data_IF_013266963853
#
_entry.id   IF_013266963853
#
_cell.length_a   1.000
_cell.length_b   1.000
_cell.length_c   1.000
_cell.angle_alpha   90.00
_cell.angle_beta   90.00
_cell.angle_gamma   90.00
#
_symmetry.space_group_name_H-M   'P 1'
#
loop_
_entity.id
_entity.type
_entity.pdbx_description
1 polymer ?
#
# COMPACT_ATOMS: atom_id res chain seq x y z
N UNK A 1 77.00 9.27 7.60
CA UNK A 1 76.87 8.03 8.28
C UNK A 1 74.87 7.85 8.49
N UNK A 2 74.56 6.60 7.52
CA UNK A 2 73.40 6.78 6.99
C UNK A 2 72.11 6.41 8.12
N UNK A 3 71.45 7.04 8.20
CA UNK A 3 70.11 6.30 9.12
C UNK A 3 69.19 5.37 8.39
N UNK A 4 68.84 3.99 8.13
CA UNK A 4 68.67 3.33 7.37
C UNK A 4 67.02 3.72 7.46
N UNK A 5 66.44 3.68 6.47
CA UNK A 5 64.91 3.94 6.13
C UNK A 5 63.60 3.66 6.36
N UNK A 6 63.07 3.82 7.54
CA UNK A 6 62.17 3.08 8.22
C UNK A 6 60.36 3.33 7.30
N UNK A 7 60.69 3.81 5.77
CA UNK A 7 59.75 4.05 5.04
C UNK A 7 58.94 3.19 4.31
N UNK A 8 59.31 1.91 4.38
CA UNK A 8 58.51 0.74 3.63
C UNK A 8 58.21 -0.70 4.08
N UNK A 9 57.58 -0.35 4.97
CA UNK A 9 57.01 -1.51 5.93
C UNK A 9 55.78 -1.00 5.97
N UNK A 10 55.07 0.02 5.79
CA UNK A 10 53.71 0.33 5.93
C UNK A 10 52.51 -0.65 5.39
N UNK A 11 52.88 -1.44 4.31
CA UNK A 11 52.16 -2.60 3.99
C UNK A 11 52.56 -3.57 3.32
N UNK A 12 53.69 -4.07 3.85
CA UNK A 12 53.87 -5.39 3.24
C UNK A 12 52.90 -6.30 4.70
N UNK A 13 52.07 -6.92 3.93
CA UNK A 13 51.19 -8.03 4.56
C UNK A 13 52.30 -9.09 5.31
N UNK A 14 52.38 -8.91 6.54
CA UNK A 14 53.65 -10.12 7.51
C UNK A 14 53.25 -11.25 7.22
N UNK A 15 53.85 -12.52 6.37
CA UNK A 15 54.01 -13.60 6.41
C UNK A 15 53.85 -14.51 7.52
N UNK A 16 53.38 -15.74 7.77
CA UNK A 16 53.87 -16.65 8.44
C UNK A 16 55.62 -17.11 8.99
N UNK A 17 55.84 -16.96 7.89
CA UNK A 17 57.44 -17.05 7.95
C UNK A 17 58.13 -16.20 8.28
N UNK A 18 57.64 -14.85 8.04
CA UNK A 18 58.43 -13.60 8.61
C UNK A 18 58.35 -13.59 10.34
N UNK A 19 57.42 -14.18 10.76
CA UNK A 19 57.10 -14.07 12.40
C UNK A 19 57.86 -15.21 12.74
N UNK A 20 58.47 -16.30 12.39
CA UNK A 20 58.72 -17.23 12.91
C UNK A 20 60.23 -17.13 12.66
N UNK A 21 60.80 -16.19 11.89
CA UNK A 21 62.10 -16.31 11.65
C UNK A 21 62.66 -14.52 12.32
N UNK A 22 61.90 -13.90 12.38
CA UNK A 22 62.38 -12.57 13.08
C UNK A 22 63.54 -13.33 14.19
N UNK A 23 64.69 -12.19 13.68
CA UNK A 23 66.00 -12.02 14.76
C UNK A 23 65.92 -11.13 15.47
N UNK A 24 65.73 -11.72 16.41
CA UNK A 24 65.25 -10.16 17.65
C UNK A 24 66.52 -10.17 18.18
N UNK A 25 67.35 -8.52 18.82
CA UNK A 25 68.50 -8.68 18.98
C UNK A 25 68.31 -8.53 20.83
N UNK A 26 69.44 -9.36 21.60
CA UNK A 26 69.68 -9.55 22.73
C UNK A 26 69.98 -7.90 23.32
N UNK A 27 68.86 -7.64 24.37
CA UNK A 27 69.89 -6.66 25.21
C UNK A 27 69.93 -6.91 26.34
N UNK A 28 71.13 -6.39 26.91
CA UNK A 28 72.10 -6.76 28.23
C UNK A 28 71.20 -6.08 29.17
N UNK A 29 70.35 -5.29 29.13
CA UNK A 29 69.72 -5.16 31.02
C UNK A 29 67.87 -4.89 30.40
N UNK A 30 67.47 -6.03 31.20
CA UNK A 30 65.87 -5.59 30.97
C UNK A 30 64.96 -6.08 29.70
N UNK A 31 65.88 -7.16 29.33
CA UNK A 31 65.08 -7.57 27.86
C UNK A 31 63.84 -8.77 28.67
N UNK A 32 62.85 -9.20 27.41
CA UNK A 32 62.38 -10.26 27.29
C UNK A 32 62.93 -11.67 27.28
N UNK A 33 62.71 -12.36 27.94
CA UNK A 33 63.71 -13.91 27.73
C UNK A 33 63.26 -14.46 26.24
N UNK A 34 64.47 -15.06 25.37
CA UNK A 34 64.66 -14.60 24.40
C UNK A 34 64.39 -15.96 23.56
N UNK A 35 64.42 -17.41 24.73
CA UNK A 35 63.21 -18.33 24.49
C UNK A 35 61.84 -18.15 24.72
N UNK A 36 61.00 -17.71 25.53
CA UNK A 36 59.66 -17.10 25.90
C UNK A 36 59.31 -16.18 24.30
N UNK A 37 59.83 -15.63 23.85
CA UNK A 37 59.72 -14.62 23.37
C UNK A 37 59.52 -15.32 21.83
N UNK A 38 61.10 -16.38 21.57
CA UNK A 38 61.06 -17.25 20.43
C UNK A 38 59.65 -18.42 20.30
N UNK A 39 59.59 -19.02 21.55
CA UNK A 39 58.05 -20.02 21.47
C UNK A 39 56.84 -19.06 20.92
N UNK A 40 56.38 -18.12 21.39
CA UNK A 40 55.54 -17.17 21.15
C UNK A 40 55.81 -16.37 19.64
N UNK A 41 56.46 -16.01 19.29
CA UNK A 41 56.48 -16.10 17.73
C UNK A 41 56.46 -17.27 16.90
N UNK A 42 56.53 -18.51 17.54
CA UNK A 42 56.19 -19.43 16.18
C UNK A 42 55.07 -19.66 16.65
N UNK A 43 54.41 -19.92 17.93
CA UNK A 43 53.04 -19.88 17.81
C UNK A 43 52.25 -18.66 16.90
N UNK A 44 52.42 -17.60 16.90
CA UNK A 44 51.66 -16.20 16.95
C UNK A 44 52.27 -16.93 14.96
N UNK A 45 52.72 -17.39 14.79
CA UNK A 45 53.06 -17.96 13.42
C UNK A 45 52.26 -19.23 12.57
N UNK A 46 51.85 -19.72 13.47
CA UNK A 46 51.45 -21.04 13.12
C UNK A 46 49.77 -20.25 13.30
N UNK A 47 49.06 -19.79 14.41
CA UNK A 47 48.41 -19.03 14.47
C UNK A 47 47.55 -18.00 12.87
N UNK A 48 48.43 -17.37 12.85
CA UNK A 48 48.50 -16.91 11.18
C UNK A 48 48.24 -18.04 10.19
N UNK A 49 49.01 -18.42 10.00
CA UNK A 49 49.21 -19.37 9.08
C UNK A 49 47.48 -20.11 8.74
N UNK A 50 46.95 -20.53 9.98
CA UNK A 50 45.50 -21.28 10.40
C UNK A 50 45.02 -19.81 9.99
N UNK A 51 44.44 -18.48 10.33
CA UNK A 51 44.28 -17.54 9.94
C UNK A 51 43.98 -16.94 8.31
N UNK A 52 45.33 -17.03 7.71
CA UNK A 52 45.60 -17.35 6.41
C UNK A 52 44.76 -18.55 5.25
N UNK A 53 45.05 -19.51 5.39
CA UNK A 53 44.08 -20.76 5.11
C UNK A 53 42.76 -20.41 5.09
N UNK A 54 42.09 -20.32 6.12
CA UNK A 54 40.73 -19.67 6.59
C UNK A 54 39.64 -18.52 5.73
N UNK A 55 40.60 -17.46 5.54
CA UNK A 55 40.55 -16.72 4.63
C UNK A 55 40.53 -16.55 3.60
N UNK A 56 41.55 -17.68 2.95
CA UNK A 56 41.75 -18.22 1.80
C UNK A 56 40.56 -19.16 1.29
N UNK A 57 39.45 -19.85 2.14
CA UNK A 57 38.97 -20.79 2.28
C UNK A 57 37.36 -19.61 2.31
N UNK A 58 37.43 -18.75 3.25
CA UNK A 58 36.39 -17.93 3.00
C UNK A 58 36.02 -17.04 2.06
N UNK A 59 37.24 -16.58 1.30
CA UNK A 59 36.93 -16.28 -0.24
C UNK A 59 36.65 -16.62 -1.06
N UNK A 60 37.31 -17.86 -1.66
CA UNK A 60 36.50 -19.08 -2.19
C UNK A 60 35.48 -19.35 -2.36
N UNK A 61 34.85 -19.71 -0.65
CA UNK A 61 33.22 -20.00 -0.47
C UNK A 61 32.28 -18.69 -0.80
N UNK A 62 33.05 -17.25 -0.90
CA UNK A 62 31.95 -16.39 -0.81
C UNK A 62 31.59 -15.71 -3.24
N UNK A 63 33.39 -16.60 -3.32
CA UNK A 63 33.39 -16.00 -4.34
C UNK A 63 32.22 -17.13 -5.26
N UNK A 64 32.71 -18.58 -5.08
CA UNK A 64 31.16 -19.82 -5.06
C UNK A 64 29.97 -19.11 -4.93
N UNK A 65 29.49 -18.33 -4.21
CA UNK A 65 28.47 -18.20 -3.55
C UNK A 65 27.38 -17.10 -4.25
N UNK A 66 28.43 -16.16 -4.58
CA UNK A 66 27.64 -15.18 -5.30
C UNK A 66 28.02 -15.50 -6.78
N UNK A 67 28.94 -16.24 -7.53
CA UNK A 67 28.61 -16.87 -8.74
C UNK A 67 27.27 -17.65 -8.49
N UNK A 68 26.54 -18.63 -7.92
CA UNK A 68 25.42 -19.20 -8.30
C UNK A 68 24.59 -18.27 -7.77
N UNK A 69 24.25 -17.34 -6.90
CA UNK A 69 23.08 -16.76 -6.88
C UNK A 69 22.51 -15.46 -7.91
N UNK A 70 24.17 -14.68 -8.83
CA UNK A 70 23.83 -13.63 -9.19
C UNK A 70 23.57 -13.55 -10.59
N UNK A 71 23.61 -14.96 -11.79
CA UNK A 71 22.89 -14.82 -12.78
C UNK A 71 21.67 -14.98 -12.71
N UNK A 72 21.23 -16.00 -11.88
CA UNK A 72 19.95 -16.71 -12.02
C UNK A 72 18.52 -15.92 -11.56
N UNK A 73 19.42 -14.96 -10.13
CA UNK A 73 18.30 -14.05 -9.97
C UNK A 73 17.87 -13.11 -10.71
N UNK A 74 18.96 -12.84 -11.85
CA UNK A 74 18.90 -11.43 -12.40
C UNK A 74 17.97 -11.73 -13.78
N UNK A 75 17.36 -13.00 -14.05
CA UNK A 75 17.11 -13.44 -15.48
C UNK A 75 15.68 -13.50 -15.01
N UNK A 76 15.16 -14.04 -13.72
CA UNK A 76 13.88 -13.86 -13.01
C UNK A 76 13.21 -13.14 -13.01
N UNK A 77 14.32 -12.10 -12.15
CA UNK A 77 13.97 -10.67 -11.63
C UNK A 77 13.40 -9.85 -13.10
N UNK A 78 14.21 -9.85 -14.17
CA UNK A 78 13.60 -9.14 -16.09
C UNK A 78 12.39 -10.17 -16.40
N UNK A 79 12.08 -11.21 -16.19
CA UNK A 79 10.91 -12.07 -15.88
C UNK A 79 9.75 -11.18 -15.61
N UNK A 80 9.72 -11.39 -13.82
CA UNK A 80 9.09 -10.77 -13.26
C UNK A 80 8.73 -9.43 -13.51
N UNK A 81 9.90 -8.51 -14.05
CA UNK A 81 9.44 -7.11 -14.05
C UNK A 81 8.31 -7.00 -15.41
N UNK A 82 9.09 -7.86 -16.35
CA UNK A 82 8.15 -7.83 -18.00
C UNK A 82 6.92 -8.19 -17.53
N UNK A 83 6.56 -9.18 -16.52
CA UNK A 83 5.14 -9.52 -16.47
C UNK A 83 4.35 -8.79 -15.49
N UNK A 84 5.16 -7.80 -14.64
CA UNK A 84 4.45 -7.09 -14.13
C UNK A 84 4.16 -5.66 -15.09
N UNK A 85 5.06 -5.44 -15.91
CA UNK A 85 4.93 -4.44 -16.65
C UNK A 85 3.13 -4.76 -17.61
N UNK A 86 3.23 -5.95 -18.45
CA UNK A 86 2.42 -6.27 -18.80
C UNK A 86 0.87 -6.53 -18.56
N UNK A 87 0.81 -6.75 -16.80
CA UNK A 87 -0.28 -6.69 -15.88
C UNK A 87 -0.82 -5.06 -16.05
N UNK A 88 0.41 -4.26 -15.79
CA UNK A 88 0.06 -2.92 -15.41
C UNK A 88 -0.41 -1.92 -16.88
N UNK A 89 0.12 -2.22 -17.92
CA UNK A 89 -0.69 -2.29 -19.00
C UNK A 89 -2.08 -2.78 -19.38
N UNK A 90 -2.35 -3.68 -18.91
CA UNK A 90 -3.84 -4.47 -19.14
C UNK A 90 -4.21 -3.98 -18.39
N UNK A 91 -4.11 -3.41 -17.22
CA UNK A 91 -5.14 -2.44 -15.90
C UNK A 91 -5.44 -1.21 -16.16
N UNK A 92 -4.13 -0.46 -17.07
CA UNK A 92 -4.94 1.21 -17.27
C UNK A 92 -5.33 0.80 -18.55
N UNK A 93 -5.66 -0.32 -19.09
CA UNK A 93 -6.33 -0.30 -20.19
C UNK A 93 -7.89 -0.54 -20.00
N UNK A 94 -8.27 -2.04 -18.70
CA UNK A 94 -9.42 -1.75 -18.35
C UNK A 94 -9.69 -0.77 -17.45
N UNK A 95 -8.84 0.08 -16.71
CA UNK A 95 -9.42 1.35 -16.26
C UNK A 95 -9.74 1.85 -17.03
N UNK A 96 -9.38 2.39 -18.05
CA UNK A 96 -9.50 3.44 -18.92
C UNK A 96 -11.40 3.22 -19.75
N UNK A 97 -11.88 1.81 -20.06
CA UNK A 97 -12.67 1.50 -20.49
C UNK A 97 -14.15 1.56 -19.32
N UNK A 98 -13.53 1.55 -17.99
CA UNK A 98 -14.03 1.51 -16.89
C UNK A 98 -14.92 3.47 -16.96
N UNK A 99 -13.74 3.82 -17.35
CA UNK A 99 -13.76 5.06 -16.52
C UNK A 99 -14.54 6.03 -18.05
N UNK A 100 -14.76 5.37 -19.20
CA UNK A 100 -15.87 5.50 -20.49
C UNK A 100 -17.10 5.32 -20.10
N UNK A 101 -17.47 3.81 -19.33
CA UNK A 101 -18.54 3.34 -18.97
C UNK A 101 -18.89 4.29 -18.24
N UNK A 102 -18.35 4.75 -17.22
CA UNK A 102 -18.68 5.63 -16.04
C UNK A 102 -19.13 6.88 -16.53
N UNK A 103 -18.30 7.76 -17.47
CA UNK A 103 -18.90 9.07 -18.09
C UNK A 103 -20.16 8.80 -18.70
N UNK A 104 -20.20 7.33 -19.65
CA UNK A 104 -21.58 7.51 -20.34
C UNK A 104 -23.07 6.93 -19.20
N UNK A 105 -22.62 6.37 -18.54
CA UNK A 105 -23.66 6.18 -17.64
C UNK A 105 -24.32 7.99 -17.02
N UNK A 106 -23.34 8.36 -16.50
CA UNK A 106 -23.64 9.70 -15.85
C UNK A 106 -24.03 10.60 -16.87
N UNK A 107 -23.67 10.29 -18.35
CA UNK A 107 -24.54 11.56 -19.03
C UNK A 107 -25.88 10.84 -19.08
N UNK A 108 -25.98 9.78 -19.27
CA UNK A 108 -27.30 9.25 -19.42
C UNK A 108 -28.08 9.70 -18.49
N UNK A 109 -27.74 9.31 -17.40
CA UNK A 109 -28.61 9.79 -16.11
C UNK A 109 -28.70 11.23 -16.22
N UNK A 110 -27.81 12.01 -16.70
CA UNK A 110 -28.21 13.60 -16.52
C UNK A 110 -29.20 13.78 -17.45
N UNK A 111 -29.14 13.06 -18.72
CA UNK A 111 -29.97 13.63 -19.83
C UNK A 111 -31.90 13.00 -18.93
N UNK A 112 -31.50 12.06 -18.48
CA UNK A 112 -32.63 11.22 -17.98
C UNK A 112 -33.49 12.34 -16.99
N UNK A 113 -32.66 12.82 -16.03
CA UNK A 113 -32.64 14.13 -15.10
C UNK A 113 -33.59 15.26 -15.79
N UNK A 114 -32.80 16.00 -16.53
CA UNK A 114 -33.16 17.09 -17.08
C UNK A 114 -34.73 16.62 -17.65
N UNK A 115 -35.03 15.35 -18.27
CA UNK A 115 -35.76 14.83 -19.03
C UNK A 115 -37.25 15.14 -18.06
N UNK A 116 -37.01 14.08 -17.08
CA UNK A 116 -37.97 14.26 -16.17
C UNK A 116 -38.50 15.47 -15.38
N UNK A 117 -37.27 16.44 -15.01
CA UNK A 117 -37.63 17.56 -14.87
C UNK A 117 -38.84 18.45 -15.45
N UNK A 118 -38.20 18.47 -17.44
CA UNK A 118 -39.34 18.91 -17.47
C UNK A 118 -40.79 18.39 -18.68
N UNK A 119 -41.05 17.17 -17.73
CA UNK A 119 -42.23 16.55 -17.93
C UNK A 119 -42.53 16.82 -16.90
N UNK A 120 -41.89 17.22 -15.22
CA UNK A 120 -42.54 17.27 -14.23
C UNK A 120 -43.53 18.85 -14.40
N UNK A 121 -42.33 19.75 -15.04
CA UNK A 121 -42.69 20.94 -14.89
C UNK A 121 -44.26 21.10 -15.95
N UNK A 122 -43.84 20.70 -17.46
CA UNK A 122 -45.22 20.61 -18.08
C UNK A 122 -46.48 20.05 -17.50
N UNK A 123 -46.44 19.21 -16.82
CA UNK A 123 -47.00 18.23 -16.21
C UNK A 123 -47.94 19.76 -15.25
N UNK A 124 -46.91 19.86 -14.57
CA UNK A 124 -47.71 20.77 -12.98
C UNK A 124 -48.23 22.72 -13.89
N UNK A 125 -47.40 22.60 -15.05
CA UNK A 125 -48.27 23.87 -16.17
C UNK A 125 -49.27 23.45 -16.64
N UNK A 126 -49.50 22.18 -17.19
CA UNK A 126 -51.43 21.61 -17.21
C UNK A 126 -51.74 21.73 -16.53
N UNK A 127 -51.80 21.36 -15.47
CA UNK A 127 -52.65 21.47 -13.51
C UNK A 127 -53.37 22.65 -13.58
N UNK A 128 -53.46 24.08 -13.86
CA UNK A 128 -53.56 25.60 -13.16
C UNK A 128 -55.53 25.26 -14.18
N UNK A 129 -55.71 24.78 -15.19
CA UNK A 129 -56.26 25.19 -16.20
C UNK A 129 -57.15 24.67 -15.70
N UNK A 130 -57.81 23.43 -14.40
CA UNK A 130 -58.60 22.46 -14.12
C UNK A 130 -59.33 23.20 -12.66
N UNK A 131 -58.31 24.34 -11.82
CA UNK A 131 -58.47 24.74 -10.61
C UNK A 131 -58.92 25.52 -10.44
N UNK A 132 -59.69 26.54 -10.94
CA UNK A 132 -59.89 27.82 -11.28
C UNK A 132 -61.68 28.15 -11.15
N UNK A 133 -62.28 26.85 -11.44
CA UNK A 133 -63.89 27.09 -10.66
C UNK A 133 -64.45 26.99 -9.84
N UNK A 134 -64.26 26.73 -8.43
CA UNK A 134 -64.59 26.75 -7.28
C UNK A 134 -63.96 27.39 -5.98
N UNK A 135 -64.22 29.11 -6.21
CA UNK A 135 -64.23 29.84 -4.94
C UNK A 135 -64.95 31.11 -5.58
N UNK A 136 -66.17 30.87 -5.58
CA UNK A 136 -67.35 31.37 -4.69
C UNK A 136 -67.39 32.98 -4.63
N UNK A 137 -68.48 33.66 -4.75
CA UNK A 137 -69.60 34.43 -4.23
C UNK A 137 -68.87 34.78 -2.81
N UNK A 138 -68.99 35.95 -2.37
CA UNK A 138 -69.68 36.49 -1.19
C UNK A 138 -69.00 37.87 -1.08
N UNK A 139 -69.92 38.70 -0.75
CA UNK A 139 -69.87 40.37 -1.15
C UNK A 139 -69.41 40.57 0.14
N UNK A 140 -68.52 41.58 0.82
CA UNK A 140 -68.57 42.79 1.32
C UNK A 140 -68.97 42.95 2.61
N UNK A 141 -68.13 43.21 3.44
CA UNK A 141 -68.11 44.67 4.08
C UNK A 141 -66.92 45.24 4.64
N UNK A 142 -66.87 46.80 4.36
CA UNK A 142 -66.06 47.34 5.36
C UNK A 142 -64.06 48.02 5.13
N UNK A 143 -63.85 48.62 4.47
CA UNK A 143 -62.55 49.53 4.70
C UNK A 143 -62.48 50.87 5.58
N UNK A 144 -61.83 51.15 6.49
CA UNK A 144 -60.78 51.19 5.92
C UNK A 144 -59.68 51.79 7.14
N UNK A 145 -58.08 51.63 6.81
CA UNK A 145 -57.02 51.93 7.10
C UNK A 145 -55.94 51.82 7.97
N UNK A 146 -54.69 51.99 7.45
CA UNK A 146 -53.34 52.33 8.69
C UNK A 146 -52.49 51.33 8.99
N UNK A 147 -50.82 51.24 8.36
CA UNK A 147 -49.72 51.30 8.76
C UNK A 147 -49.55 49.82 8.74
N UNK A 148 -48.39 49.69 8.15
CA UNK A 148 -47.32 48.98 8.37
C UNK A 148 -46.26 49.06 9.40
N UNK A 149 -45.22 48.20 10.33
CA UNK A 149 -45.02 46.89 10.00
C UNK A 149 -44.69 46.37 11.46
N UNK A 150 -44.75 44.91 11.01
CA UNK A 150 -44.37 43.70 11.88
C UNK A 150 -44.80 43.60 13.79
N UNK A 151 -45.02 42.42 14.00
CA UNK A 151 -44.11 40.93 14.29
C UNK A 151 -44.91 39.81 13.88
N UNK A 152 -43.50 38.92 13.14
CA UNK A 152 -43.91 37.60 14.01
C UNK A 152 -44.57 37.09 14.31
N UNK A 153 -45.50 36.31 12.85
CA UNK A 153 -46.18 35.18 13.59
C UNK A 153 -46.51 34.94 11.78
N UNK A 154 -47.02 33.89 11.64
CA UNK A 154 -46.92 32.10 11.30
C UNK A 154 -46.42 31.46 10.45
N UNK A 155 -45.19 30.55 10.90
CA UNK A 155 -44.57 29.30 9.76
C UNK A 155 -45.70 28.92 9.26
N UNK A 156 -46.24 29.15 7.93
CA UNK A 156 -46.92 28.77 6.63
C UNK A 156 -46.57 27.21 6.33
N UNK A 157 -46.71 26.65 7.10
CA UNK A 157 -46.51 25.13 6.45
C UNK A 157 -47.96 25.09 5.46
N UNK A 158 -47.58 25.62 4.53
CA UNK A 158 -48.13 25.19 3.29
C UNK A 158 -47.79 24.64 2.37
N UNK A 159 -47.59 23.29 2.45
CA UNK A 159 -47.22 22.10 1.64
C UNK A 159 -46.75 22.37 0.29
N UNK A 160 -45.80 21.97 -0.16
CA UNK A 160 -46.16 20.55 -0.97
C UNK A 160 -45.62 19.23 0.08
N UNK A 161 -46.22 18.35 -0.02
CA UNK A 161 -46.41 16.74 0.60
C UNK A 161 -45.33 16.09 -0.26
N UNK A 162 -45.33 16.15 -1.51
CA UNK A 162 -44.35 15.53 -1.98
C UNK A 162 -42.76 15.42 -1.54
N UNK A 163 -41.72 16.52 -1.11
CA UNK A 163 -40.93 16.26 -0.41
C UNK A 163 -40.50 15.26 1.08
N UNK A 164 -41.63 15.34 1.94
CA UNK A 164 -41.42 14.76 3.09
C UNK A 164 -41.51 13.08 2.82
N UNK A 165 -42.34 12.59 1.64
CA UNK A 165 -42.58 11.21 0.96
C UNK A 165 -41.24 10.89 0.36
N UNK A 166 -40.74 11.73 -0.79
CA UNK A 166 -39.55 11.38 -1.30
C UNK A 166 -38.07 11.14 -0.69
N UNK A 167 -38.24 11.70 0.54
CA UNK A 167 -36.81 11.44 1.83
C UNK A 167 -37.22 10.40 2.58
N UNK A 168 -38.53 10.19 2.94
CA UNK A 168 -39.39 9.43 3.79
C UNK A 168 -38.49 7.97 2.50
N UNK A 169 -38.61 7.66 1.65
CA UNK A 169 -38.27 6.83 0.64
C UNK A 169 -37.41 6.30 0.34
N UNK A 170 -36.32 7.96 0.38
CA UNK A 170 -34.59 7.74 -0.03
C UNK A 170 -34.39 6.87 1.10
N UNK A 171 -34.51 7.49 2.34
CA UNK A 171 -34.15 6.83 3.37
C UNK A 171 -34.13 5.53 4.05
N UNK A 172 -35.66 4.91 3.56
CA UNK A 172 -36.59 3.41 3.17
C UNK A 172 -34.94 2.75 2.60
N UNK A 173 -34.55 3.59 0.81
CA UNK A 173 -33.63 2.80 0.34
C UNK A 173 -32.28 2.63 0.86
N UNK A 174 -31.89 4.08 1.29
CA UNK A 174 -30.62 3.69 1.88
C UNK A 174 -30.19 2.34 2.91
N UNK A 175 -31.68 2.75 3.55
CA UNK A 175 -31.56 1.76 5.25
C UNK A 175 -30.91 0.46 4.47
N UNK A 176 -31.89 0.00 3.22
CA UNK A 176 -32.21 -1.30 3.28
C UNK A 176 -30.56 -1.81 2.27
N UNK A 177 -29.83 -0.54 1.69
CA UNK A 177 -28.92 -0.71 0.96
C UNK A 177 -27.39 -0.96 1.86
N UNK A 178 -27.41 -0.63 3.01
CA UNK A 178 -26.46 0.38 3.65
C UNK A 178 -26.65 -1.64 4.71
N UNK A 179 -27.79 -2.13 4.87
CA UNK A 179 -27.71 -3.59 5.46
C UNK A 179 -27.33 -4.64 4.54
N UNK A 180 -27.75 -4.37 3.13
CA UNK A 180 -26.59 -5.23 2.26
C UNK A 180 -26.02 -5.08 1.57
N UNK A 181 -24.79 -3.84 2.34
CA UNK A 181 -23.24 -3.90 2.40
C UNK A 181 -22.99 -4.41 3.43
N UNK A 182 -23.40 -4.07 4.65
CA UNK A 182 -22.76 -4.61 6.01
C UNK A 182 -23.20 -6.17 5.69
N UNK A 183 -23.93 -6.80 5.23
CA UNK A 183 -23.91 -8.24 5.26
C UNK A 183 -23.17 -8.94 4.43
N UNK A 184 -23.23 -8.01 3.60
CA UNK A 184 -22.04 -8.64 2.19
C UNK A 184 -20.44 -8.50 2.72
N UNK A 185 -20.30 -7.52 3.74
CA UNK A 185 -18.97 -7.38 4.49
C UNK A 185 -18.69 -8.30 5.54
N UNK A 186 -19.97 -8.85 6.05
CA UNK A 186 -19.90 -10.14 7.07
C UNK A 186 -19.37 -11.53 6.28
N UNK A 187 -20.09 -11.71 5.10
CA UNK A 187 -19.71 -12.56 4.38
C UNK A 187 -18.16 -12.21 3.73
N UNK A 188 -17.89 -11.76 3.19
CA UNK A 188 -16.21 -11.57 2.79
C UNK A 188 -15.82 -11.53 3.90
N UNK A 189 -15.75 -11.17 5.11
CA UNK A 189 -14.99 -11.00 6.43
C UNK A 189 -14.75 -12.29 6.65
N UNK A 190 -16.19 -13.42 6.92
CA UNK A 190 -15.96 -15.33 6.94
C UNK A 190 -15.38 -15.58 6.11
N UNK A 191 -15.48 -15.12 4.79
CA UNK A 191 -14.76 -16.07 3.60
C UNK A 191 -13.73 -15.73 3.80
N UNK A 192 -12.48 -14.51 4.74
CA UNK A 192 -11.16 -14.41 4.96
C UNK A 192 -10.90 -14.93 6.33
N UNK A 193 -11.86 -15.33 7.04
CA UNK A 193 -11.58 -16.03 7.70
C UNK A 193 -11.67 -17.45 7.91
N UNK A 194 -12.20 -18.01 7.14
CA UNK A 194 -11.88 -19.07 6.40
C UNK A 194 -10.37 -19.26 5.48
N UNK A 195 -9.33 -19.12 6.17
CA UNK A 195 -7.88 -19.78 5.39
C UNK A 195 -8.02 -20.69 5.38
N UNK A 196 -7.30 -21.18 3.92
CA UNK A 196 -7.11 -22.30 3.59
C UNK A 196 -6.10 -23.19 4.88
N UNK A 197 -6.49 -23.43 6.05
CA UNK A 197 -5.82 -24.39 6.67
C UNK A 197 -6.19 -25.90 5.78
N UNK A 198 -6.95 -26.63 5.48
CA UNK A 198 -7.11 -28.36 5.32
C UNK A 198 -5.96 -28.37 3.97
N UNK A 199 -5.06 -27.60 2.88
CA UNK A 199 -4.32 -28.12 2.02
C UNK A 199 -2.97 -28.63 2.93
N UNK A 200 -2.89 -29.13 4.01
CA UNK A 200 -2.19 -30.28 4.26
C UNK A 200 -2.92 -31.09 4.32
N UNK A 201 -2.73 -32.20 3.15
CA UNK A 201 -2.27 -33.11 2.62
C UNK A 201 -1.45 -34.19 3.36
N UNK A 202 -1.89 -34.74 4.12
CA UNK A 202 -0.79 -36.48 4.74
C UNK A 202 -1.90 -37.36 3.94
N UNK A 203 -1.14 -37.91 2.46
CA UNK A 203 -1.46 -39.26 2.14
C UNK A 203 -0.97 -39.83 3.05
N UNK A 204 -1.73 -40.85 3.95
CA UNK A 204 -1.68 -42.19 4.82
C UNK A 204 -1.66 -43.05 3.43
N UNK A 205 -0.18 -43.61 3.74
CA UNK A 205 0.45 -44.66 3.15
C UNK A 205 -0.60 -46.01 3.22
N UNK A 206 -0.86 -46.65 2.34
CA UNK A 206 -1.35 -48.15 2.04
C UNK A 206 -0.52 -48.84 2.17
N UNK A 207 0.48 -49.88 3.59
CA UNK A 207 1.08 -50.47 3.28
C UNK A 207 1.09 -51.66 4.58
N UNK A 208 0.14 -52.50 4.67
CA UNK A 208 0.48 -53.74 5.02
C UNK A 208 -0.81 -54.90 5.27
#
# INVERSE_FOLDING_TARGET
>A
MTTPSTDNLERRSLTPDDIRHVDLPVVPHNGYDALTARHWLVAAGDELAIAHTEIKKLKADLVACKQSATPDINAETVNLLSRAQIIADKHISDAELYAYDLIDSARKQYTEILQKAQTHVASANAAPAAAQKDSQTTEAKATPQANAPAPASSIEYSSPIPQVEYVRTYTKVVQVQLRAVIDALVEQIDQLGEVPGSALQVPAQVSK
#
